data_IF_574627871454
#
_entry.id   IF_574627871454
#
_cell.length_a   1.000
_cell.length_b   1.000
_cell.length_c   1.000
_cell.angle_alpha   90.00
_cell.angle_beta   90.00
_cell.angle_gamma   90.00
#
_symmetry.space_group_name_H-M   'P 1'
#
loop_
_entity.id
_entity.type
_entity.pdbx_description
1 polymer ?
#
# COMPACT_ATOMS: atom_id res chain seq x y z
N UNK A 1 -11.47 -10.83 3.37
CA UNK A 1 -10.84 -9.47 3.76
C UNK A 1 -9.35 -9.74 3.84
N UNK A 2 -8.66 -11.92 3.82
CA UNK A 2 -7.82 -11.73 3.84
C UNK A 2 -6.72 -11.41 4.14
N UNK A 3 -6.54 -11.74 2.47
CA UNK A 3 -5.44 -11.63 1.23
C UNK A 3 -4.24 -10.34 0.84
N UNK A 4 -4.82 -8.62 1.41
CA UNK A 4 -3.79 -7.51 0.94
C UNK A 4 -3.23 -7.28 2.14
N UNK A 5 -3.65 -7.75 3.81
CA UNK A 5 -3.28 -6.80 4.83
C UNK A 5 -2.01 -7.12 5.05
N UNK A 6 -1.35 -8.98 4.97
CA UNK A 6 0.08 -9.14 5.85
C UNK A 6 0.89 -8.70 4.78
N UNK A 7 1.47 -8.77 3.56
CA UNK A 7 2.68 -7.88 3.46
C UNK A 7 2.86 -6.79 3.39
N UNK A 8 1.77 -5.74 3.07
CA UNK A 8 2.44 -4.56 3.01
C UNK A 8 3.09 -3.46 4.35
N UNK A 9 2.50 -4.04 5.21
CA UNK A 9 3.04 -3.43 6.67
C UNK A 9 4.24 -3.16 6.81
N UNK A 10 5.00 -4.18 6.80
CA UNK A 10 6.16 -5.24 7.05
C UNK A 10 7.41 -4.12 6.73
N UNK A 11 7.49 -3.73 5.28
CA UNK A 11 8.62 -3.14 4.77
C UNK A 11 8.53 -1.38 5.41
N UNK A 12 7.44 -0.64 5.26
CA UNK A 12 7.66 0.58 6.22
C UNK A 12 8.24 0.42 7.64
N UNK A 13 7.70 -0.10 8.44
CA UNK A 13 8.10 -0.58 9.66
C UNK A 13 9.69 -1.46 9.80
N UNK A 14 10.05 -2.15 8.91
CA UNK A 14 11.77 -2.30 8.02
C UNK A 14 12.89 -1.35 8.19
N UNK A 15 12.27 -0.23 7.42
CA UNK A 15 12.94 1.18 7.05
C UNK A 15 12.83 2.03 7.77
N UNK A 16 12.30 1.88 8.41
CA UNK A 16 12.12 2.58 9.90
C UNK A 16 12.96 1.98 10.87
N UNK A 17 13.09 0.94 11.44
CA UNK A 17 14.17 0.33 12.57
C UNK A 17 15.22 0.72 11.92
N UNK A 18 15.27 -0.21 10.56
CA UNK A 18 17.16 0.38 10.08
C UNK A 18 17.40 1.21 9.38
N UNK A 19 16.59 2.34 9.56
CA UNK A 19 17.00 3.35 8.98
C UNK A 19 17.24 3.27 7.21
N UNK A 20 16.70 1.98 6.27
CA UNK A 20 17.11 1.95 5.27
C UNK A 20 16.13 2.43 4.26
N UNK A 21 16.58 3.15 2.82
CA UNK A 21 15.46 3.74 2.35
C UNK A 21 14.43 2.30 1.49
N UNK A 22 13.91 3.10 1.11
CA UNK A 22 12.48 2.15 0.16
C UNK A 22 13.29 1.53 -0.97
N UNK A 23 13.08 -0.09 -1.35
CA UNK A 23 13.56 -0.77 -2.17
C UNK A 23 13.06 -0.28 -3.51
N UNK A 24 13.51 -0.66 -4.70
CA UNK A 24 12.85 -0.42 -6.25
C UNK A 24 11.67 -0.34 -6.58
N UNK A 25 10.81 -1.54 -5.83
CA UNK A 25 9.88 -1.89 -6.13
C UNK A 25 8.97 -1.41 -5.24
N UNK A 26 8.89 -0.72 -4.35
CA UNK A 26 8.57 0.44 -3.73
C UNK A 26 8.07 1.51 -4.12
N UNK A 27 9.24 2.02 -4.92
CA UNK A 27 8.88 3.41 -5.54
C UNK A 27 9.20 3.50 -6.86
N UNK A 28 8.54 2.41 -7.59
CA UNK A 28 8.51 2.01 -8.90
C UNK A 28 7.33 2.88 -9.60
N UNK A 29 6.53 3.40 -9.19
CA UNK A 29 5.48 3.93 -10.21
C UNK A 29 5.49 5.67 -8.44
N UNK A 30 5.04 6.81 -9.58
CA UNK A 30 5.09 7.71 -8.94
C UNK A 30 4.26 7.92 -7.69
N UNK A 31 4.48 8.56 -6.98
CA UNK A 31 2.93 8.99 -5.93
C UNK A 31 2.03 9.89 -7.18
N UNK A 32 2.26 10.58 -7.52
CA UNK A 32 1.46 11.59 -8.46
C UNK A 32 0.65 10.44 -9.95
N UNK A 33 1.52 9.61 -10.19
CA UNK A 33 0.76 8.65 -11.36
C UNK A 33 -0.33 7.52 -10.88
N UNK A 34 0.15 7.10 -9.05
CA UNK A 34 -1.13 6.48 -8.62
C UNK A 34 -2.28 7.43 -8.03
N UNK A 35 -2.38 8.38 -7.92
CA UNK A 35 -3.21 9.20 -7.23
C UNK A 35 -4.21 9.90 -8.73
N UNK A 36 -3.10 10.19 -10.07
CA UNK A 36 -3.96 10.16 -11.09
C UNK A 36 -4.77 8.94 -11.80
N UNK A 37 -4.62 7.47 -11.06
CA UNK A 37 -5.09 6.70 -11.43
C UNK A 37 -5.62 5.69 -10.18
N UNK A 38 -6.51 6.20 -9.28
CA UNK A 38 -6.73 5.56 -8.06
C UNK A 38 -7.35 4.33 -8.14
N UNK A 39 -7.13 3.16 -7.53
CA UNK A 39 -7.93 1.93 -7.52
C UNK A 39 -8.96 1.98 -6.71
N UNK A 40 -10.18 1.12 -7.56
CA UNK A 40 -11.49 0.92 -7.17
C UNK A 40 -11.19 0.06 -6.02
N UNK A 41 -11.82 0.12 -4.44
CA UNK A 41 -11.64 -0.75 -3.70
C UNK A 41 -12.33 -1.80 -3.69
N UNK A 42 -13.60 -1.83 -4.70
CA UNK A 42 -14.00 -3.37 -5.40
C UNK A 42 -13.04 -3.49 -5.64
N UNK A 43 -12.34 -3.50 -6.31
CA UNK A 43 -10.52 -4.43 -7.43
C UNK A 43 -9.78 -5.08 -6.24
N UNK A 44 -9.67 -4.22 -5.51
CA UNK A 44 -8.70 -5.09 -4.19
C UNK A 44 -9.40 -6.00 -3.20
N UNK A 45 -11.15 -5.90 -3.71
CA UNK A 45 -12.11 -6.53 -2.60
C UNK A 45 -12.12 -7.65 -3.53
N UNK A 46 -11.84 -7.95 -4.42
CA UNK A 46 -12.44 -8.87 -5.71
C UNK A 46 -12.04 -10.39 -5.46
N UNK A 47 -12.55 -11.16 -5.60
CA UNK A 47 -12.17 -12.68 -5.14
C UNK A 47 -11.38 -13.12 -6.50
N UNK A 48 -11.50 -12.20 -7.13
CA UNK A 48 -10.72 -12.64 -8.88
C UNK A 48 -9.87 -12.14 -9.01
N UNK A 49 -8.80 -11.76 -7.61
CA UNK A 49 -7.66 -10.57 -7.73
C UNK A 49 -6.28 -11.50 -8.73
N UNK A 50 -6.23 -11.09 -9.31
CA UNK A 50 -5.06 -11.21 -10.35
C UNK A 50 -3.46 -11.28 -9.61
N UNK A 51 -3.20 -11.83 -8.97
CA UNK A 51 -1.92 -11.53 -8.40
C UNK A 51 -0.80 -11.44 -9.69
N UNK A 52 -0.81 -12.26 -10.59
CA UNK A 52 0.36 -11.60 -11.44
C UNK A 52 -0.02 -10.40 -11.85
N UNK A 53 -1.08 -9.65 -12.00
CA UNK A 53 -0.95 -8.33 -12.41
C UNK A 53 -0.20 -7.50 -11.95
N UNK A 54 -0.91 -7.65 -10.37
CA UNK A 54 -0.37 -6.18 -9.34
C UNK A 54 0.94 -6.42 -9.11
N UNK A 55 1.64 -7.74 -9.13
CA UNK A 55 2.78 -8.04 -8.70
C UNK A 55 4.36 -7.89 -9.74
N UNK A 56 3.52 -8.64 -10.93
CA UNK A 56 4.46 -9.01 -11.84
C UNK A 56 4.47 -8.10 -13.24
N UNK A 57 3.76 -7.32 -13.10
CA UNK A 57 3.02 -6.52 -14.67
C UNK A 57 2.79 -7.11 -15.51
N UNK A 58 1.79 -8.04 -15.66
CA UNK A 58 0.99 -8.66 -16.49
C UNK A 58 -0.58 -8.23 -16.55
N UNK A 59 -1.53 -7.88 -17.46
CA UNK A 59 -2.29 -7.33 -17.98
C UNK A 59 -2.02 -5.51 -17.74
N UNK A 60 -2.98 -5.37 -16.77
CA UNK A 60 -3.18 -3.57 -17.09
C UNK A 60 -2.43 -2.88 -15.94
N UNK A 61 -1.53 -3.69 -15.49
CA UNK A 61 -0.92 -2.71 -14.28
C UNK A 61 0.75 -3.12 -14.64
N UNK A 62 1.68 -1.99 -14.23
CA UNK A 62 2.72 -2.13 -14.14
C UNK A 62 3.46 -2.96 -13.45
N UNK A 63 4.77 -3.74 -13.57
CA UNK A 63 5.14 -4.24 -12.80
C UNK A 63 5.74 -3.46 -11.39
N UNK A 64 5.65 -4.18 -10.34
CA UNK A 64 5.30 -3.55 -8.89
C UNK A 64 4.43 -2.85 -8.54
N UNK A 65 3.75 -2.89 -9.48
CA UNK A 65 1.91 -1.70 -8.84
C UNK A 65 1.57 -2.10 -7.39
N UNK A 66 1.43 -3.13 -7.29
CA UNK A 66 0.57 -3.86 -5.46
C UNK A 66 1.55 -3.20 -4.46
N UNK A 67 3.18 -3.44 -4.57
CA UNK A 67 4.09 -3.00 -3.92
C UNK A 67 3.90 -1.83 -3.51
N UNK A 68 4.08 -0.71 -5.16
CA UNK A 68 4.33 0.76 -4.44
C UNK A 68 3.42 1.05 -4.18
N UNK A 69 1.67 0.57 -4.24
CA UNK A 69 0.74 1.18 -3.70
C UNK A 69 0.56 0.86 -2.69
N UNK A 70 0.73 -0.21 -2.09
CA UNK A 70 0.47 -0.12 -0.62
C UNK A 70 1.18 0.34 0.02
N UNK A 71 2.77 0.08 -0.58
CA UNK A 71 3.80 1.03 0.73
C UNK A 71 3.45 2.37 0.30
N UNK A 72 2.51 3.39 -0.46
CA UNK A 72 2.37 4.28 -0.31
C UNK A 72 1.16 4.51 0.76
N UNK A 73 0.28 3.46 0.56
CA UNK A 73 -0.86 3.58 1.57
C UNK A 73 -0.35 3.15 3.01
N UNK A 74 0.25 2.34 2.90
CA UNK A 74 0.52 2.33 4.62
C UNK A 74 1.61 3.69 5.06
N UNK A 75 2.74 4.46 3.83
CA UNK A 75 3.29 5.43 4.23
C UNK A 75 1.96 7.18 4.84
N UNK A 76 1.05 6.86 3.74
CA UNK A 76 0.02 7.91 4.33
C UNK A 76 -0.71 7.52 5.62
N UNK A 77 -0.78 6.43 5.99
CA UNK A 77 -1.35 6.12 7.35
C UNK A 77 -0.23 6.61 8.03
N UNK A 78 0.96 6.10 7.97
CA UNK A 78 2.28 6.80 9.45
C UNK A 78 2.35 8.00 9.33
N UNK A 79 2.07 9.07 8.09
CA UNK A 79 2.00 10.28 8.13
C UNK A 79 1.04 10.66 8.96
N UNK A 80 -0.09 10.55 8.87
CA UNK A 80 -1.48 10.70 9.45
C UNK A 80 -0.96 10.14 11.27
N UNK A 81 -0.49 9.36 11.56
CA UNK A 81 -0.20 8.44 12.85
C UNK A 81 1.43 8.56 13.51
N UNK A 82 2.11 9.90 12.87
CA UNK A 82 3.24 10.23 13.43
C UNK A 82 3.42 10.25 14.63
N UNK A 83 2.16 10.42 15.47
CA UNK A 83 2.78 10.36 17.16
C UNK A 83 1.96 9.36 17.99
N UNK A 84 1.74 8.51 17.45
CA UNK A 84 1.12 7.07 18.04
C UNK A 84 2.38 6.15 18.78
N UNK A 85 1.94 5.51 19.53
CA UNK A 85 2.99 4.79 20.14
C UNK A 85 3.29 3.69 19.28
N UNK A 86 4.78 2.77 19.66
CA UNK A 86 5.12 2.15 18.50
C UNK A 86 4.24 0.69 18.67
N UNK A 87 3.66 0.42 19.60
CA UNK A 87 2.77 -0.59 19.46
C UNK A 87 1.62 -0.71 18.65
N UNK A 88 1.03 0.69 18.50
CA UNK A 88 0.34 0.69 17.09
C UNK A 88 0.57 -0.22 15.66
N UNK A 89 1.80 0.54 15.34
CA UNK A 89 2.32 -0.09 13.79
C UNK A 89 2.42 -1.41 14.46
N UNK A 90 2.09 -2.43 15.30
CA UNK A 90 2.07 -4.27 15.20
C UNK A 90 0.40 -4.27 14.90
N UNK A 91 -0.04 -3.74 15.55
CA UNK A 91 -1.59 -3.46 15.65
C UNK A 91 -2.69 -2.66 14.30
N UNK A 92 -1.74 -2.49 13.75
CA UNK A 92 -2.55 -1.70 12.49
C UNK A 92 -3.37 -2.59 11.77
N UNK A 93 -4.54 -2.33 10.94
CA UNK A 93 -5.37 -3.05 10.47
C UNK A 93 -5.04 -2.71 8.72
N UNK A 94 -5.80 -4.03 8.00
CA UNK A 94 -5.70 -3.57 7.04
C UNK A 94 -6.88 -2.19 6.27
N UNK A 95 -8.06 -2.00 7.32
CA UNK A 95 -9.40 -0.95 7.11
C UNK A 95 -8.59 0.01 7.53
N UNK A 96 -8.02 0.51 8.55
CA UNK A 96 -6.95 1.55 8.74
C UNK A 96 -6.10 2.15 7.17
N UNK A 97 -5.29 1.10 6.98
CA UNK A 97 -4.53 1.47 5.74
C UNK A 97 -5.36 1.80 4.72
N UNK A 98 -6.17 1.13 4.34
CA UNK A 98 -7.11 1.71 3.08
C UNK A 98 -8.06 2.81 3.44
N UNK A 99 -8.50 3.22 4.63
CA UNK A 99 -9.15 4.30 4.78
C UNK A 99 -7.87 5.51 4.79
N UNK A 100 -6.99 5.09 5.04
CA UNK A 100 -5.62 6.39 4.49
C UNK A 100 -5.76 6.42 3.01
N UNK A 101 -5.54 5.15 2.64
CA UNK A 101 -5.29 5.15 0.89
C UNK A 101 -6.26 5.63 0.36
N UNK A 102 -7.84 6.02 0.61
CA UNK A 102 -8.97 6.94 0.52
C UNK A 102 -8.41 7.94 0.70
N UNK A 103 -8.17 8.53 1.72
CA UNK A 103 -7.82 9.83 2.00
C UNK A 103 -6.96 10.35 0.91
N UNK A 104 -6.44 9.68 0.91
CA UNK A 104 -4.85 10.19 -0.26
C UNK A 104 -5.00 10.40 -1.63
N UNK A 105 -6.42 9.83 -1.99
CA UNK A 105 -6.89 9.51 -3.07
C UNK A 105 -6.06 8.24 -4.04
N UNK A 106 -5.36 7.23 -3.32
CA UNK A 106 -5.01 5.95 -3.54
C UNK A 106 -5.77 5.13 -4.15
N UNK A 107 -7.15 5.35 -3.76
CA UNK A 107 -8.56 4.77 -3.84
C UNK A 107 -9.31 5.10 -4.32
N UNK A 108 -10.11 4.55 -4.61
CA UNK A 108 -11.62 5.31 -4.84
C UNK A 108 -12.48 4.23 -3.95
N UNK A 109 -13.92 4.65 -3.96
CA UNK A 109 -14.77 4.30 -3.18
C UNK A 109 -15.99 2.88 -4.65
#
# INVERSE_FOLDING_TARGET
MKRWSAKVWRVQFVCWLLKTAAEPWEQAIELSELQANPVPLTTLQSPHYDHSAWFFGTGDFRRWYGYTLGYQMVAAWRRDNAECATEKWFSVTADEVIAAGLAKGLLTN
#
